data_IF_702708264165
#
_entry.id   IF_702708264165
#
_cell.length_a   1.000
_cell.length_b   1.000
_cell.length_c   1.000
_cell.angle_alpha   90.00
_cell.angle_beta   90.00
_cell.angle_gamma   90.00
#
_symmetry.space_group_name_H-M   'P 1'
#
loop_
_entity.id
_entity.type
_entity.pdbx_description
1 polymer ?
#
# COMPACT_ATOMS: atom_id res chain seq x y z
N UNK A 1 14.25 6.76 10.81
CA UNK A 1 13.84 6.60 11.38
C UNK A 1 12.50 6.27 11.12
N UNK A 2 12.05 5.02 11.55
CA UNK A 2 10.17 4.23 11.23
C UNK A 2 9.54 5.23 10.84
N UNK A 3 8.60 5.12 10.04
CA UNK A 3 7.72 6.18 9.09
C UNK A 3 6.50 5.56 10.32
N UNK A 4 5.26 6.27 10.79
CA UNK A 4 4.48 6.09 11.95
C UNK A 4 3.30 6.35 10.87
N UNK A 5 2.23 5.77 11.58
CA UNK A 5 0.65 6.22 11.09
C UNK A 5 0.44 7.62 11.46
N UNK A 6 -0.07 8.30 10.07
CA UNK A 6 0.20 9.75 10.32
C UNK A 6 1.16 10.75 10.34
N UNK A 7 2.34 10.10 10.03
CA UNK A 7 3.65 11.09 9.34
C UNK A 7 3.09 11.34 8.21
N UNK A 8 3.80 12.31 7.33
CA UNK A 8 3.69 12.44 6.07
C UNK A 8 4.55 12.03 5.57
N UNK A 9 3.72 10.81 4.06
CA UNK A 9 4.93 10.40 3.58
C UNK A 9 5.91 11.31 3.03
N UNK A 10 7.22 10.81 2.94
CA UNK A 10 8.44 11.30 2.29
C UNK A 10 7.71 11.79 0.81
N UNK A 11 7.96 12.85 0.32
CA UNK A 11 7.82 13.20 -1.10
C UNK A 11 9.41 12.68 -1.74
N UNK A 12 9.41 12.47 -2.92
CA UNK A 12 10.72 12.09 -3.52
C UNK A 12 10.81 12.01 -5.05
N UNK A 13 11.48 12.43 -5.69
CA UNK A 13 11.78 12.60 -7.30
C UNK A 13 12.85 11.05 -7.71
N UNK A 14 12.30 10.60 -8.70
CA UNK A 14 13.02 8.92 -8.91
C UNK A 14 12.35 9.11 -10.89
N UNK A 15 13.16 8.26 -11.02
CA UNK A 15 13.01 7.77 -12.73
C UNK A 15 12.25 6.26 -12.05
N UNK A 16 11.43 6.11 -13.30
CA UNK A 16 10.66 4.72 -13.30
C UNK A 16 10.50 3.99 -14.10
N UNK A 17 9.26 3.15 -14.90
CA UNK A 17 9.47 2.62 -16.13
C UNK A 17 8.40 3.36 -16.58
N UNK A 18 7.88 4.34 -16.02
CA UNK A 18 6.92 5.41 -16.59
C UNK A 18 7.47 6.91 -17.11
N UNK A 19 8.90 7.22 -16.43
CA UNK A 19 9.73 8.50 -16.50
C UNK A 19 9.82 8.65 -15.56
N UNK A 20 10.21 9.77 -15.33
CA UNK A 20 10.57 10.78 -14.10
C UNK A 20 8.94 10.96 -13.43
N UNK A 21 9.21 10.60 -11.93
CA UNK A 21 8.00 11.31 -11.39
C UNK A 21 8.23 12.01 -10.11
N UNK A 22 7.72 13.09 -9.66
CA UNK A 22 7.36 13.36 -8.09
C UNK A 22 6.27 12.86 -7.17
N UNK A 23 6.63 11.97 -6.37
CA UNK A 23 6.02 11.04 -6.02
C UNK A 23 4.60 11.70 -5.14
N UNK A 24 4.53 13.01 -4.99
CA UNK A 24 3.13 13.77 -4.16
C UNK A 24 2.42 14.23 -5.37
N UNK A 25 3.12 14.89 -6.20
CA UNK A 25 2.59 15.76 -7.38
C UNK A 25 1.62 14.24 -8.32
N UNK A 26 2.76 13.12 -8.37
CA UNK A 26 1.91 11.58 -9.20
C UNK A 26 0.64 11.72 -8.42
N UNK A 27 0.81 11.11 -6.66
CA UNK A 27 -0.66 11.09 -6.14
C UNK A 27 -1.30 11.57 -6.63
N UNK A 28 -1.58 12.97 -6.37
CA UNK A 28 -2.50 14.06 -6.35
C UNK A 28 -3.29 13.79 -5.18
N UNK A 29 -4.61 13.64 -5.84
CA UNK A 29 -6.05 13.89 -5.04
C UNK A 29 -6.26 12.11 -4.63
N UNK A 30 -5.44 11.24 -5.22
CA UNK A 30 -5.90 9.84 -4.97
C UNK A 30 -5.30 9.15 -3.64
N UNK A 31 -5.97 7.98 -3.64
CA UNK A 31 -4.65 7.01 -2.15
C UNK A 31 -3.62 6.61 -3.02
N UNK A 32 -2.67 5.84 -2.32
CA UNK A 32 -1.32 5.00 -2.86
C UNK A 32 -1.26 4.03 -2.16
N UNK A 33 -0.83 3.18 -2.84
CA UNK A 33 0.11 2.39 -2.58
C UNK A 33 1.48 2.14 -2.88
N UNK A 34 2.45 2.39 -1.91
CA UNK A 34 3.78 2.02 -2.65
C UNK A 34 4.41 0.91 -1.76
N UNK A 35 4.79 0.35 -2.48
CA UNK A 35 5.67 -1.03 -1.98
C UNK A 35 6.98 -1.42 -2.60
N UNK A 36 8.01 -2.12 -2.10
CA UNK A 36 9.15 -2.36 -1.97
C UNK A 36 8.97 -4.12 -2.67
N UNK A 37 9.39 -4.34 -3.48
CA UNK A 37 10.23 -5.58 -3.15
C UNK A 37 11.80 -6.34 -3.64
N UNK A 38 12.37 -7.25 -3.39
CA UNK A 38 13.93 -7.15 -3.07
C UNK A 38 14.57 -6.82 -4.02
N UNK A 39 14.08 -8.09 -5.30
CA UNK A 39 14.87 -7.88 -6.45
C UNK A 39 14.60 -8.17 -8.01
N UNK A 40 14.55 -7.80 -8.88
CA UNK A 40 13.84 -8.34 -10.45
C UNK A 40 14.82 -9.23 -10.66
N UNK A 41 13.76 -10.00 -11.56
CA UNK A 41 14.46 -11.67 -11.98
C UNK A 41 14.53 -12.43 -11.23
N UNK A 42 13.49 -12.67 -9.83
CA UNK A 42 13.29 -13.26 -8.49
C UNK A 42 11.57 -14.43 -8.64
N UNK A 43 11.71 -15.59 -8.29
CA UNK A 43 10.79 -16.39 -8.27
C UNK A 43 9.26 -15.43 -7.79
N UNK A 44 9.63 -15.04 -6.23
CA UNK A 44 8.59 -14.59 -5.50
C UNK A 44 8.07 -13.20 -6.19
N UNK A 45 9.03 -12.45 -6.62
CA UNK A 45 8.79 -11.21 -6.87
C UNK A 45 8.26 -11.02 -8.51
N UNK A 46 8.42 -11.99 -8.80
CA UNK A 46 7.42 -12.39 -9.97
C UNK A 46 6.07 -12.38 -9.84
N UNK A 47 5.45 -13.56 -8.91
CA UNK A 47 4.23 -13.57 -8.99
C UNK A 47 3.58 -12.77 -7.73
N UNK A 48 4.40 -11.89 -7.66
CA UNK A 48 3.81 -10.81 -6.65
C UNK A 48 3.51 -9.97 -7.15
N UNK A 49 4.02 -9.01 -8.89
CA UNK A 49 3.89 -8.03 -9.74
C UNK A 49 2.89 -8.92 -10.51
N UNK A 50 3.09 -9.78 -11.04
CA UNK A 50 2.32 -10.43 -11.89
C UNK A 50 0.63 -10.67 -10.85
N UNK A 51 0.20 -10.96 -10.14
CA UNK A 51 -0.98 -11.08 -9.20
C UNK A 51 -1.65 -8.51 -9.06
N UNK A 52 -0.86 -8.21 -8.84
CA UNK A 52 -0.74 -7.12 -8.46
C UNK A 52 -0.90 -6.23 -10.05
N UNK A 53 -0.60 -6.79 -10.78
CA UNK A 53 -1.13 -5.87 -12.12
C UNK A 53 -2.11 -6.67 -12.76
N UNK A 54 -2.96 -7.77 -12.21
CA UNK A 54 -4.18 -8.09 -12.63
C UNK A 54 -4.98 -8.00 -11.33
N UNK A 55 -4.71 -7.16 -10.54
CA UNK A 55 -5.13 -6.58 -9.53
C UNK A 55 -5.55 -5.05 -10.21
N UNK A 56 -4.53 -4.16 -11.12
CA UNK A 56 -4.95 -2.92 -11.14
C UNK A 56 -6.52 -2.20 -11.20
N UNK A 57 -7.69 -3.07 -12.20
CA UNK A 57 -8.88 -2.44 -11.92
C UNK A 57 -9.22 -2.21 -10.58
N UNK A 58 -8.40 -3.05 -9.33
CA UNK A 58 -9.43 -3.27 -8.15
C UNK A 58 -8.87 -1.71 -7.48
N UNK A 59 -7.59 -1.58 -7.70
CA UNK A 59 -7.13 -0.14 -7.15
C UNK A 59 -7.61 0.91 -7.62
N UNK A 60 -8.13 1.08 -9.05
CA UNK A 60 -8.40 1.96 -9.96
C UNK A 60 -10.08 2.16 -9.79
N UNK A 61 -10.86 1.57 -8.97
CA UNK A 61 -12.00 1.07 -8.70
C UNK A 61 -12.40 2.18 -7.70
N UNK A 62 -11.15 2.13 -6.56
CA UNK A 62 -10.73 2.84 -5.30
C UNK A 62 -10.12 4.23 -5.11
N UNK A 63 -10.21 5.24 -6.54
CA UNK A 63 -9.30 5.78 -6.83
C UNK A 63 -7.69 5.87 -6.17
N UNK A 64 -7.12 4.84 -6.24
CA UNK A 64 -5.64 4.34 -5.55
C UNK A 64 -4.86 4.08 -6.20
N UNK A 65 -3.66 4.78 -6.44
CA UNK A 65 -2.48 4.40 -7.69
C UNK A 65 -1.74 3.33 -7.07
N UNK A 66 -1.15 2.53 -7.56
CA UNK A 66 -0.18 1.87 -7.67
C UNK A 66 1.07 2.07 -7.71
N UNK A 67 2.36 2.03 -7.15
CA UNK A 67 3.69 1.81 -7.52
C UNK A 67 4.56 1.36 -6.43
N UNK A 68 5.31 0.38 -7.40
CA UNK A 68 6.49 -0.59 -7.29
C UNK A 68 8.02 0.39 -6.92
N UNK A 69 8.36 -0.42 -5.97
CA UNK A 69 10.25 0.53 -5.57
C UNK A 69 11.04 -0.64 -5.83
N UNK A 70 12.46 -1.45 -5.98
CA UNK A 70 13.34 -1.65 -5.79
C UNK A 70 14.87 -1.35 -5.81
N UNK A 71 16.06 -1.43 -5.83
CA UNK A 71 17.07 -1.23 -5.70
C UNK A 71 17.63 -1.39 -7.14
N UNK A 72 16.94 -2.21 -8.12
CA UNK A 72 17.38 -2.37 -9.60
C UNK A 72 17.42 -1.12 -10.51
N UNK A 73 17.63 -1.31 -11.47
CA UNK A 73 17.49 0.13 -12.48
C UNK A 73 16.84 0.08 -13.52
N UNK A 74 15.88 0.83 -14.15
CA UNK A 74 15.26 1.08 -14.73
C UNK A 74 15.10 -0.10 -15.77
N UNK A 75 16.26 -0.01 -16.48
CA UNK A 75 16.55 -1.36 -17.80
C UNK A 75 16.38 -2.51 -17.53
N UNK A 76 16.60 -2.91 -16.14
CA UNK A 76 16.12 -4.18 -15.26
C UNK A 76 14.82 -4.20 -15.40
N UNK A 77 13.76 -3.47 -14.75
CA UNK A 77 12.63 -3.17 -14.26
C UNK A 77 11.71 -3.77 -16.08
N UNK A 78 12.65 -2.82 -16.75
CA UNK A 78 11.46 -3.14 -18.38
C UNK A 78 11.73 -3.85 -18.86
N UNK A 79 13.27 -4.94 -18.81
CA UNK A 79 13.50 -6.20 -19.32
C UNK A 79 12.56 -7.77 -18.32
N UNK A 80 12.53 -6.98 -17.46
CA UNK A 80 12.15 -8.17 -16.66
C UNK A 80 10.22 -8.15 -16.45
N UNK A 81 9.98 -6.95 -16.80
CA UNK A 81 8.20 -6.72 -17.11
C UNK A 81 7.41 -7.64 -17.83
N UNK A 82 8.36 -7.85 -19.07
CA UNK A 82 8.21 -8.76 -20.29
C UNK A 82 7.82 -10.33 -19.71
N UNK A 83 9.31 -10.79 -19.04
CA UNK A 83 9.15 -11.97 -18.19
C UNK A 83 7.89 -12.02 -17.21
N UNK A 84 6.99 -10.93 -16.76
CA UNK A 84 5.83 -11.07 -15.51
C UNK A 84 5.06 -11.42 -16.87
N UNK A 85 4.83 -10.43 -17.69
CA UNK A 85 3.76 -10.56 -18.46
C UNK A 85 3.26 -12.04 -19.13
N UNK A 86 4.67 -12.73 -19.68
CA UNK A 86 4.48 -13.54 -20.27
C UNK A 86 4.54 -15.01 -19.16
N UNK A 87 4.55 -15.10 -18.05
CA UNK A 87 5.02 -16.07 -17.25
C UNK A 87 3.53 -15.63 -16.25
N UNK A 88 2.86 -14.63 -16.06
CA UNK A 88 1.57 -13.86 -14.97
C UNK A 88 0.68 -13.95 -15.67
N UNK A 89 0.26 -13.36 -17.17
CA UNK A 89 -0.34 -13.08 -17.87
C UNK A 89 -1.14 -11.71 -17.79
N UNK A 90 -0.38 -10.71 -17.19
CA UNK A 90 -0.77 -9.61 -16.45
C UNK A 90 0.50 -8.73 -17.15
N UNK A 91 0.19 -7.69 -17.93
CA UNK A 91 1.44 -6.61 -17.85
C UNK A 91 1.27 -5.70 -16.98
N UNK A 92 2.56 -5.56 -16.68
CA UNK A 92 3.13 -4.53 -15.44
C UNK A 92 2.81 -2.69 -15.80
N UNK A 93 1.54 -2.88 -15.11
CA UNK A 93 1.11 -0.97 -15.70
C UNK A 93 0.98 -0.22 -14.75
N UNK A 94 2.03 -0.15 -13.39
CA UNK A 94 2.04 0.98 -12.77
C UNK A 94 3.60 1.12 -13.02
N UNK A 95 4.16 1.84 -12.45
CA UNK A 95 5.81 2.68 -12.63
C UNK A 95 6.32 1.86 -11.32
N UNK A 96 7.46 1.25 -12.14
CA UNK A 96 8.36 0.55 -10.91
C UNK A 96 9.81 1.37 -11.08
N UNK A 97 9.70 2.35 -9.50
CA UNK A 97 10.84 3.05 -9.11
C UNK A 97 11.98 2.71 -9.01
N UNK A 98 13.10 3.46 -9.79
CA UNK A 98 14.90 2.40 -10.02
C UNK A 98 15.42 3.34 -8.97
N UNK A 99 15.70 2.57 -7.59
CA UNK A 99 16.69 3.46 -6.64
C UNK A 99 18.04 2.83 -6.34
N UNK A 100 18.68 2.38 -7.42
CA UNK A 100 19.99 1.88 -7.42
C UNK A 100 21.29 2.65 -6.07
N UNK A 101 20.92 4.38 -6.17
CA UNK A 101 21.32 4.98 -5.17
C UNK A 101 20.75 4.66 -3.89
N UNK A 102 20.03 4.12 -3.76
CA UNK A 102 19.20 3.88 -2.10
C UNK A 102 18.21 5.15 -1.48
N UNK A 103 17.69 6.29 -2.25
CA UNK A 103 17.52 7.00 -2.10
C UNK A 103 15.91 7.14 -1.31
N UNK A 104 14.78 6.66 -2.11
CA UNK A 104 13.89 6.18 -1.76
C UNK A 104 13.66 5.17 -0.50
N UNK A 105 14.08 3.93 -0.66
CA UNK A 105 13.86 2.54 0.09
C UNK A 105 14.87 3.24 1.33
N UNK A 106 15.92 4.13 1.59
CA UNK A 106 16.01 4.60 2.77
C UNK A 106 14.98 5.67 3.23
N UNK A 107 14.32 6.70 2.72
CA UNK A 107 13.51 7.16 3.22
C UNK A 107 11.79 6.34 3.58
N UNK A 108 11.67 5.71 3.26
CA UNK A 108 10.52 4.73 3.61
C UNK A 108 11.79 3.41 4.98
N UNK A 109 12.55 3.26 5.13
CA UNK A 109 13.08 2.54 5.83
C UNK A 109 12.34 0.89 5.44
N UNK A 110 13.15 0.70 4.01
CA UNK A 110 12.56 -0.64 3.44
C UNK A 110 13.88 -1.43 3.65
N UNK A 111 14.87 -1.22 3.97
CA UNK A 111 16.25 -2.03 4.32
C UNK A 111 16.07 -2.96 5.22
N UNK A 112 16.32 -3.85 4.98
CA UNK A 112 16.43 -4.89 6.47
C UNK A 112 17.86 -4.75 6.96
N UNK A 113 18.08 -5.10 8.69
CA UNK A 113 19.05 -4.67 9.41
C UNK A 113 20.28 -4.80 8.93
N UNK A 114 20.55 -5.89 8.52
CA UNK A 114 21.64 -6.57 7.65
C UNK A 114 22.24 -5.78 6.54
N UNK A 115 21.07 -5.20 5.48
CA UNK A 115 21.42 -4.31 4.41
C UNK A 115 22.33 -2.56 5.11
N UNK A 116 23.16 -2.88 4.43
CA UNK A 116 24.03 -1.35 4.49
C UNK A 116 23.75 -0.13 4.38
N UNK A 117 23.82 0.93 4.55
CA UNK A 117 23.29 2.25 4.28
C UNK A 117 23.87 2.68 2.99
N UNK A 118 24.67 2.50 2.46
CA UNK A 118 25.20 2.56 1.17
C UNK A 118 24.95 1.97 -0.62
N UNK A 119 25.29 2.39 -1.26
CA UNK A 119 25.26 1.75 -2.77
C UNK A 119 26.73 1.46 -2.81
N UNK A 120 27.94 2.16 -2.41
CA UNK A 120 28.93 2.25 -2.37
C UNK A 120 29.90 0.59 -3.04
N UNK A 121 30.33 0.36 -3.46
CA UNK A 121 30.79 -1.14 -3.74
C UNK A 121 30.09 -2.40 -3.20
N UNK A 122 28.46 -2.35 -3.34
CA UNK A 122 28.13 -3.13 -3.21
C UNK A 122 26.47 -3.27 -4.58
N UNK A 123 25.99 -4.79 -4.64
CA UNK A 123 25.21 -4.86 -5.43
C UNK A 123 23.46 -4.62 -5.03
N UNK A 124 22.88 -4.95 -6.59
CA UNK A 124 21.51 -4.78 -5.69
C UNK A 124 20.91 -6.19 -4.68
N UNK A 125 21.57 -7.57 -5.14
CA UNK A 125 21.48 -8.61 -4.05
C UNK A 125 21.87 -7.96 -2.96
N UNK A 126 22.82 -7.31 -2.68
CA UNK A 126 23.62 -7.03 -1.34
C UNK A 126 22.65 -5.84 -0.58
N UNK A 127 21.75 -4.80 -1.42
CA UNK A 127 20.97 -3.87 -1.06
C UNK A 127 19.11 -4.16 -1.04
N UNK A 128 19.16 -5.72 -1.43
CA UNK A 128 18.04 -6.34 -1.44
C UNK A 128 16.47 -5.66 -0.29
N UNK A 129 15.59 -4.72 -0.54
CA UNK A 129 14.52 -4.56 0.51
C UNK A 129 13.92 -5.64 0.74
N UNK A 130 13.27 -5.03 1.90
CA UNK A 130 11.88 -5.90 2.73
C UNK A 130 10.26 -6.05 1.85
N UNK A 131 9.95 -7.14 2.04
CA UNK A 131 8.44 -6.99 1.45
C UNK A 131 7.28 -5.87 1.89
N UNK A 132 8.05 -4.04 2.01
CA UNK A 132 7.41 -3.43 2.79
C UNK A 132 5.83 -2.51 1.46
N UNK A 133 5.23 -2.11 2.16
CA UNK A 133 4.15 -2.04 1.78
C UNK A 133 3.46 -0.31 2.51
N UNK A 134 2.92 0.68 2.10
CA UNK A 134 2.39 1.64 2.75
C UNK A 134 1.28 2.15 2.11
N UNK A 135 0.32 2.11 2.73
CA UNK A 135 -0.78 2.89 2.30
C UNK A 135 -1.14 4.29 2.89
N UNK A 136 -1.30 4.95 2.02
CA UNK A 136 -1.15 6.39 1.53
C UNK A 136 -2.55 6.91 1.25
N UNK A 137 -2.64 8.19 2.11
CA UNK A 137 -4.19 9.02 1.80
C UNK A 137 -3.95 9.98 1.13
N UNK A 138 -5.08 11.02 0.29
CA UNK A 138 -4.70 11.97 -0.24
C UNK A 138 -4.45 13.05 0.32
N UNK A 139 -4.17 13.03 1.73
CA UNK A 139 -3.68 13.83 2.18
C UNK A 139 -1.94 13.71 2.56
N UNK A 140 -1.51 12.80 1.90
CA UNK A 140 -0.08 12.72 1.76
C UNK A 140 0.05 11.82 3.05
N UNK A 141 -0.48 11.43 4.08
CA UNK A 141 -0.07 10.55 4.98
C UNK A 141 -0.21 9.11 5.25
N UNK A 142 0.89 8.78 5.63
CA UNK A 142 0.89 7.29 6.23
C UNK A 142 -0.91 7.10 6.98
N UNK A 143 -1.69 6.16 6.10
CA UNK A 143 -2.83 5.35 6.88
C UNK A 143 -2.38 4.03 7.65
N UNK A 144 -1.43 3.32 6.59
CA UNK A 144 -1.11 1.92 7.26
C UNK A 144 0.00 1.22 6.59
N UNK A 145 0.91 0.65 7.32
CA UNK A 145 2.08 0.07 6.97
C UNK A 145 2.21 -1.82 6.95
N UNK A 146 2.81 -2.69 6.51
CA UNK A 146 3.20 -3.85 6.29
C UNK A 146 4.54 -4.22 6.12
N UNK A 147 5.06 -5.24 6.84
CA UNK A 147 6.55 -5.46 6.19
C UNK A 147 6.60 -6.72 6.40
N UNK A 148 6.97 -7.84 5.03
CA UNK A 148 7.14 -8.91 4.94
C UNK A 148 8.49 -9.62 4.99
N UNK A 149 9.23 -10.53 5.59
CA UNK A 149 10.74 -11.08 5.05
C UNK A 149 10.65 -11.37 3.62
N UNK A 150 11.49 -11.49 3.04
CA UNK A 150 11.99 -11.97 1.73
C UNK A 150 11.41 -12.80 1.29
N UNK A 151 11.61 -13.89 1.99
CA UNK A 151 10.71 -15.45 1.67
C UNK A 151 9.51 -15.45 1.68
N UNK A 152 8.31 -14.46 1.95
CA UNK A 152 7.57 -14.86 2.42
C UNK A 152 6.95 -13.96 1.55
N UNK A 153 6.22 -14.02 0.13
CA UNK A 153 4.77 -13.24 -0.56
C UNK A 153 3.57 -12.52 -0.07
N UNK A 154 3.23 -11.58 -0.31
CA UNK A 154 1.95 -10.61 0.65
C UNK A 154 1.31 -10.76 -0.03
N UNK A 155 0.01 -11.05 1.05
CA UNK A 155 -1.30 -11.17 0.72
C UNK A 155 -2.06 -9.90 0.43
N UNK A 156 -1.81 -9.68 -1.13
CA UNK A 156 -3.05 -8.49 -1.67
C UNK A 156 -4.39 -8.66 -1.39
N UNK A 157 -4.94 -9.52 -1.09
CA UNK A 157 -6.50 -9.65 -0.83
C UNK A 157 -6.41 -8.70 0.65
N UNK A 158 -5.68 -9.06 1.49
CA UNK A 158 -5.34 -8.21 2.79
C UNK A 158 -4.61 -6.51 2.63
N UNK A 159 -3.91 -6.36 1.31
CA UNK A 159 -3.73 -4.67 1.14
C UNK A 159 -4.88 -4.13 0.55
N UNK A 160 -6.23 -4.84 -0.60
CA UNK A 160 -7.30 -4.64 -0.76
C UNK A 160 -8.04 -3.92 0.45
N UNK A 161 -8.42 -5.17 1.27
CA UNK A 161 -9.29 -4.89 2.39
C UNK A 161 -9.00 -3.94 3.21
N UNK A 162 -7.28 -3.51 3.88
CA UNK A 162 -6.98 -2.59 4.76
C UNK A 162 -7.12 -1.13 4.12
N UNK A 163 -7.21 -1.26 2.47
CA UNK A 163 -7.19 0.18 1.80
C UNK A 163 -9.08 0.61 1.74
N UNK A 164 -9.68 -0.69 1.73
CA UNK A 164 -11.10 -0.73 1.78
C UNK A 164 -11.25 0.27 3.38
N UNK A 165 -10.65 -0.78 4.07
CA UNK A 165 -10.83 0.01 5.78
C UNK A 165 -10.63 1.32 6.12
N UNK A 166 -9.47 1.66 5.56
CA UNK A 166 -8.79 3.35 5.77
C UNK A 166 -9.72 4.14 4.94
N UNK A 167 -10.11 3.93 3.48
CA UNK A 167 -10.77 4.92 2.85
C UNK A 167 -12.49 5.26 3.16
N UNK A 168 -13.18 3.98 4.29
CA UNK A 168 -14.30 3.89 5.11
C UNK A 168 -14.24 4.79 5.72
N UNK A 169 -13.37 4.40 6.81
CA UNK A 169 -12.82 5.36 8.42
C UNK A 169 -12.66 6.57 7.99
N UNK A 170 -11.90 7.16 6.95
CA UNK A 170 -11.62 8.54 6.89
C UNK A 170 -12.76 9.25 5.94
N UNK A 171 -13.75 8.36 5.19
CA UNK A 171 -14.95 9.06 5.31
C UNK A 171 -16.04 8.96 6.04
N UNK A 172 -16.37 8.36 6.47
CA UNK A 172 -17.23 7.87 7.63
C UNK A 172 -17.24 7.64 9.01
N UNK A 173 -17.49 8.04 10.32
CA UNK A 173 -17.57 7.82 11.68
C UNK A 173 -17.36 6.58 11.97
N UNK A 174 -16.94 5.65 11.80
CA UNK A 174 -16.85 4.86 11.63
C UNK A 174 -15.80 3.63 12.19
N UNK A 175 -15.61 2.27 12.43
CA UNK A 175 -14.68 1.85 12.44
C UNK A 175 -15.09 0.23 12.14
N UNK A 176 -13.49 -0.27 11.53
CA UNK A 176 -14.04 -1.99 11.26
C UNK A 176 -13.42 -2.76 12.26
N UNK A 177 -14.46 -3.82 12.82
CA UNK A 177 -14.05 -5.03 13.44
C UNK A 177 -13.14 -5.89 12.96
N UNK A 178 -12.82 -6.92 13.46
CA UNK A 178 -11.40 -8.11 13.02
C UNK A 178 -11.97 -8.41 12.05
N UNK A 179 -11.26 -8.62 11.22
CA UNK A 179 -11.51 -9.14 10.17
C UNK A 179 -12.61 -8.84 8.98
N UNK A 180 -13.00 -7.96 8.99
CA UNK A 180 -14.41 -6.96 8.52
C UNK A 180 -13.62 -7.22 7.01
N UNK A 181 -14.70 -7.39 6.26
CA UNK A 181 -14.61 -7.40 4.57
C UNK A 181 -15.75 -5.94 4.25
N UNK A 182 -15.36 -5.82 3.18
CA UNK A 182 -16.55 -4.15 2.32
C UNK A 182 -17.82 -5.37 2.19
N UNK A 183 -18.94 -4.48 2.90
CA UNK A 183 -20.32 -4.71 2.51
C UNK A 183 -20.64 -5.59 4.13
N UNK A 184 -19.63 -5.90 4.76
CA UNK A 184 -19.77 -6.34 6.51
C UNK A 184 -20.50 -5.28 7.29
N UNK A 185 -20.96 -5.13 8.64
CA UNK A 185 -21.66 -4.26 10.00
C UNK A 185 -19.93 -3.73 9.83
N UNK A 186 -20.40 -2.48 10.47
CA UNK A 186 -18.82 -1.85 11.36
C UNK A 186 -19.65 -1.07 12.60
N UNK A 187 -18.35 -0.46 13.25
CA UNK A 187 -18.83 -0.08 14.68
C UNK A 187 -19.09 1.43 14.70
N UNK A 188 -20.06 1.99 15.39
CA UNK A 188 -19.74 3.33 15.43
C UNK A 188 -18.90 3.81 16.53
N UNK A 189 -18.08 5.05 16.17
CA UNK A 189 -17.04 5.51 17.31
C UNK A 189 -17.73 5.70 18.21
N UNK A 190 -16.81 5.14 19.89
CA UNK A 190 -17.33 5.56 20.99
C UNK A 190 -17.44 7.10 21.37
N UNK A 191 -16.56 8.16 20.55
CA UNK A 191 -16.82 9.14 20.40
C UNK A 191 -18.15 9.89 20.21
N UNK A 192 -19.02 9.25 19.37
CA UNK A 192 -20.28 9.38 18.90
C UNK A 192 -21.64 9.13 20.21
N UNK A 193 -22.47 10.25 20.58
CA UNK A 193 -22.97 10.02 21.69
C UNK A 193 -24.71 9.30 20.92
N UNK A 194 -25.31 8.49 21.93
CA UNK A 194 -26.59 7.96 21.55
C UNK A 194 -27.22 9.18 20.81
N UNK A 195 -27.19 10.00 20.98
CA UNK A 195 -28.41 11.53 20.45
C UNK A 195 -27.83 11.37 19.01
N UNK A 196 -26.02 11.89 18.52
CA UNK A 196 -25.75 11.98 17.61
C UNK A 196 -26.23 10.39 17.03
N UNK A 197 -25.94 9.59 17.26
CA UNK A 197 -25.78 8.17 16.23
C UNK A 197 -27.20 7.69 15.81
N UNK A 198 -28.35 8.56 16.94
CA UNK A 198 -29.97 8.12 16.23
C UNK A 198 -30.16 9.37 15.25
N UNK A 199 -29.27 10.04 15.23
CA UNK A 199 -29.44 11.16 13.71
C UNK A 199 -29.08 10.49 12.51
N UNK A 200 -27.88 10.25 12.77
CA UNK A 200 -27.01 9.29 12.15
C UNK A 200 -27.80 7.98 11.39
N UNK A 201 -28.18 7.23 12.16
CA UNK A 201 -28.84 5.43 11.90
C UNK A 201 -29.95 5.87 12.43
N UNK A 202 -30.86 6.26 11.66
CA UNK A 202 -32.39 6.39 12.70
C UNK A 202 -33.24 5.02 12.62
N UNK A 203 -32.89 3.77 11.26
CA UNK A 203 -33.29 2.55 11.98
C UNK A 203 -32.54 1.90 12.86
N UNK A 204 -31.70 2.43 13.55
CA UNK A 204 -31.36 1.79 15.12
C UNK A 204 -29.80 1.12 14.69
N UNK A 205 -29.20 0.49 15.50
CA UNK A 205 -28.13 -0.37 16.00
C UNK A 205 -28.08 -1.32 16.35
N UNK A 206 -27.36 -2.65 16.51
CA UNK A 206 -27.24 -3.38 17.23
C UNK A 206 -26.01 -3.47 18.38
N UNK A 207 -26.36 -3.69 20.13
CA UNK A 207 -25.49 -3.61 20.51
C UNK A 207 -25.37 -4.53 22.01
N UNK A 208 -24.68 -5.32 21.72
CA UNK A 208 -24.56 -6.76 22.23
C UNK A 208 -23.93 -6.19 24.16
N UNK A 209 -23.28 -5.05 23.46
CA UNK A 209 -22.87 -4.19 24.65
C UNK A 209 -22.64 -2.79 24.57
N UNK A 210 -22.85 -1.72 25.65
CA UNK A 210 -23.18 -0.75 25.81
C UNK A 210 -21.98 0.17 24.90
N UNK A 211 -21.04 -0.11 24.53
CA UNK A 211 -19.95 0.33 24.13
C UNK A 211 -19.67 -0.50 22.44
N UNK A 212 -20.03 -1.55 22.71
CA UNK A 212 -20.09 -1.75 21.15
C UNK A 212 -21.55 -1.85 19.91
N UNK A 213 -21.35 -0.67 19.58
CA UNK A 213 -22.54 -0.48 18.66
C UNK A 213 -22.24 -0.79 17.18
N UNK A 214 -22.85 -1.77 16.56
CA UNK A 214 -22.78 -2.29 15.38
C UNK A 214 -24.26 -1.49 14.12
N UNK A 215 -23.44 -1.29 13.09
CA UNK A 215 -24.30 -0.92 12.01
C UNK A 215 -24.16 -0.78 10.76
N UNK A 216 -25.28 -1.76 9.88
CA UNK A 216 -24.52 -2.36 8.20
C UNK A 216 -23.97 -0.73 7.84
N UNK A 217 -22.85 -1.12 7.03
CA UNK A 217 -21.77 -0.25 6.48
C UNK A 217 -22.81 0.88 5.32
N UNK A 218 -22.14 2.18 6.05
CA UNK A 218 -22.42 3.22 5.21
C UNK A 218 -22.27 3.58 4.10
N UNK A 219 -22.81 4.44 2.86
CA UNK A 219 -23.13 4.20 1.21
C UNK A 219 -21.52 5.47 1.63
#
# INVERSE_FOLDING_TARGET
MSLRINDEAPDFTAETTQGTINFHDWIGNSWAILFSHPKDFTPICTTELGYMAGLQPEFEKRNCKVIGTSVDGVRDHEAWSKDIENSQGHAVNYPLVADPELKVVQLYDMLPAEAGNTSEGRTAADNATARSVFVIGPDKKIKASLTYPMSTGRNFDEILRLLDSCQLTAKQQVATPVNWKQGEPVVILPSISDEAAKEKYPDGWDAPLPYLRFVPQPK
#
